data_IF_749141584241
#
_entry.id   IF_749141584241
#
_cell.length_a   1.000
_cell.length_b   1.000
_cell.length_c   1.000
_cell.angle_alpha   90.00
_cell.angle_beta   90.00
_cell.angle_gamma   90.00
#
_symmetry.space_group_name_H-M   'P 1'
#
loop_
_entity.id
_entity.type
_entity.pdbx_description
1 polymer ?
#
# COMPACT_ATOMS: atom_id res chain seq x y z
N UNK A 1 -11.79 2.70 -17.32
CA UNK A 1 -12.69 1.35 -17.40
C UNK A 1 -13.86 1.40 -18.85
N UNK A 2 -13.29 0.29 -19.55
CA UNK A 2 -14.99 -0.07 -20.72
C UNK A 2 -16.01 0.08 -20.30
N UNK A 3 -16.05 -0.14 -19.29
CA UNK A 3 -18.38 -0.61 -19.07
C UNK A 3 -18.53 0.63 -18.40
N UNK A 4 -17.50 1.43 -18.19
CA UNK A 4 -18.54 3.38 -17.63
C UNK A 4 -18.21 3.98 -18.42
N UNK A 5 -17.68 4.05 -19.66
CA UNK A 5 -17.90 4.96 -20.83
C UNK A 5 -19.04 5.87 -20.98
N UNK A 6 -19.70 5.26 -20.80
CA UNK A 6 -21.12 5.85 -20.56
C UNK A 6 -21.92 6.21 -19.36
N UNK A 7 -21.07 6.53 -18.69
CA UNK A 7 -21.66 6.41 -16.93
C UNK A 7 -22.63 7.44 -16.76
N UNK A 8 -22.36 8.53 -17.23
CA UNK A 8 -22.74 10.31 -17.38
C UNK A 8 -24.16 9.67 -18.21
N UNK A 9 -24.68 8.84 -18.83
CA UNK A 9 -25.95 9.25 -19.05
C UNK A 9 -26.65 7.78 -18.52
N UNK A 10 -26.56 7.28 -17.29
CA UNK A 10 -26.96 6.18 -16.91
C UNK A 10 -28.04 6.64 -16.03
N UNK A 11 -29.09 6.24 -15.08
CA UNK A 11 -29.96 6.40 -14.64
C UNK A 11 -29.01 5.82 -13.11
N UNK A 12 -29.54 6.40 -11.58
CA UNK A 12 -28.94 6.23 -10.39
C UNK A 12 -28.71 4.35 -10.08
N UNK A 13 -29.76 3.75 -10.54
CA UNK A 13 -30.17 2.74 -10.23
C UNK A 13 -29.04 1.73 -11.09
N UNK A 14 -29.03 2.11 -12.65
CA UNK A 14 -28.04 1.22 -13.23
C UNK A 14 -26.48 1.81 -13.13
N UNK A 15 -25.96 3.16 -12.36
CA UNK A 15 -24.57 3.10 -11.55
C UNK A 15 -24.42 2.00 -10.93
N UNK A 16 -25.11 2.25 -9.73
CA UNK A 16 -25.29 1.39 -8.99
C UNK A 16 -25.16 0.01 -9.12
N UNK A 17 -25.92 0.01 -9.65
CA UNK A 17 -25.85 -2.09 -10.68
C UNK A 17 -24.30 -1.76 -11.03
N UNK A 18 -24.22 -1.31 -12.20
CA UNK A 18 -22.52 -1.13 -12.63
C UNK A 18 -21.42 -1.22 -11.52
N UNK A 19 -21.33 -0.68 -10.72
CA UNK A 19 -20.40 -0.27 -9.79
C UNK A 19 -20.45 -1.71 -8.74
N UNK A 20 -21.73 -2.32 -8.63
CA UNK A 20 -21.00 -3.80 -7.94
C UNK A 20 -21.32 -4.55 -8.73
N UNK A 21 -21.40 -4.27 -10.42
CA UNK A 21 -20.75 -5.56 -10.85
C UNK A 21 -19.74 -5.48 -11.19
N UNK A 22 -18.96 -4.74 -10.96
CA UNK A 22 -17.20 -4.38 -11.28
C UNK A 22 -16.78 -4.63 -10.00
N UNK A 23 -16.97 -4.24 -8.76
CA UNK A 23 -16.93 -5.06 -7.48
C UNK A 23 -16.62 -6.39 -7.37
N UNK A 24 -17.20 -7.10 -8.15
CA UNK A 24 -17.15 -8.15 -8.16
C UNK A 24 -16.13 -8.97 -8.34
N UNK A 25 -15.78 -8.66 -9.26
CA UNK A 25 -13.95 -8.44 -10.12
C UNK A 25 -12.87 -8.23 -9.12
N UNK A 26 -12.95 -7.73 -8.00
CA UNK A 26 -12.14 -7.22 -7.26
C UNK A 26 -11.69 -8.76 -6.16
N UNK A 27 -12.89 -9.56 -5.89
CA UNK A 27 -12.09 -10.95 -5.24
C UNK A 27 -11.98 -11.68 -6.27
N UNK A 28 -12.18 -11.88 -7.66
CA UNK A 28 -11.64 -12.89 -8.55
C UNK A 28 -10.42 -12.77 -8.64
N UNK A 29 -9.49 -11.50 -8.61
CA UNK A 29 -8.38 -10.69 -9.23
C UNK A 29 -7.82 -11.06 -7.89
N UNK A 30 -8.11 -10.91 -6.79
CA UNK A 30 -6.82 -11.10 -5.79
C UNK A 30 -7.04 -12.67 -5.44
N UNK A 31 -7.82 -13.63 -5.90
CA UNK A 31 -7.67 -15.03 -6.01
C UNK A 31 -6.69 -15.34 -6.84
N UNK A 32 -5.96 -14.37 -7.62
CA UNK A 32 -4.68 -14.62 -8.32
C UNK A 32 -3.53 -14.58 -7.43
N UNK A 33 -3.37 -14.00 -6.78
CA UNK A 33 -2.63 -13.21 -5.88
C UNK A 33 -2.42 -13.86 -4.87
N UNK A 34 -2.95 -14.74 -4.47
CA UNK A 34 -3.73 -16.02 -2.82
C UNK A 34 -1.62 -16.23 -2.65
N UNK A 35 -1.21 -16.87 -3.55
CA UNK A 35 0.20 -16.90 -3.50
C UNK A 35 1.39 -16.28 -2.98
N UNK A 36 1.21 -14.81 -3.47
CA UNK A 36 2.06 -13.63 -3.23
C UNK A 36 1.46 -13.09 -2.10
N UNK A 37 0.24 -13.02 -1.56
CA UNK A 37 0.13 -12.54 -0.14
C UNK A 37 0.31 -13.18 0.61
N UNK A 38 0.31 -14.72 0.58
CA UNK A 38 0.35 -15.86 1.73
C UNK A 38 2.20 -15.49 1.96
N UNK A 39 3.01 -15.34 0.91
CA UNK A 39 4.43 -15.10 1.04
C UNK A 39 4.79 -13.90 1.71
N UNK A 40 3.68 -12.67 1.45
CA UNK A 40 4.14 -11.47 2.28
C UNK A 40 4.30 -11.63 3.21
N UNK A 41 3.02 -12.24 3.95
CA UNK A 41 2.76 -12.57 5.47
C UNK A 41 3.59 -13.59 5.83
N UNK A 42 3.95 -14.71 5.46
CA UNK A 42 5.10 -15.02 6.16
C UNK A 42 6.55 -14.45 6.49
N UNK A 43 7.02 -13.32 5.22
CA UNK A 43 7.86 -12.48 5.83
C UNK A 43 7.46 -11.78 7.13
N UNK A 44 6.02 -10.81 6.97
CA UNK A 44 6.26 -9.96 8.45
C UNK A 44 5.79 -11.07 9.39
N UNK A 45 5.51 -12.08 9.36
CA UNK A 45 5.42 -13.14 10.70
C UNK A 45 7.21 -13.26 11.22
N UNK A 46 7.59 -13.70 9.94
CA UNK A 46 9.16 -13.77 10.22
C UNK A 46 10.22 -12.53 10.65
N UNK A 47 9.65 -11.27 10.42
CA UNK A 47 9.84 -9.82 10.90
C UNK A 47 9.52 -9.90 12.28
N UNK A 48 8.20 -10.33 12.60
CA UNK A 48 7.92 -9.71 14.14
C UNK A 48 8.58 -10.66 14.59
N UNK A 49 8.62 -12.03 14.28
CA UNK A 49 9.79 -12.96 15.61
C UNK A 49 11.02 -12.38 15.75
N UNK A 50 11.43 -11.51 15.40
CA UNK A 50 12.63 -11.16 15.13
C UNK A 50 12.61 -9.58 15.94
N UNK A 51 11.85 -9.06 16.20
CA UNK A 51 11.63 -7.51 16.49
C UNK A 51 11.14 -6.39 15.33
N UNK A 52 11.22 -6.84 14.41
CA UNK A 52 10.96 -6.31 13.46
C UNK A 52 9.18 -5.46 13.51
N UNK A 53 9.19 -4.38 12.25
CA UNK A 53 7.52 -4.18 12.63
C UNK A 53 7.22 -4.06 10.53
N UNK A 54 5.99 -4.22 10.89
CA UNK A 54 5.08 -3.65 9.71
C UNK A 54 4.97 -2.53 9.28
N UNK A 55 5.44 -1.74 8.05
CA UNK A 55 5.59 -0.69 7.54
C UNK A 55 4.60 -0.51 6.35
N UNK A 56 3.78 0.58 6.55
CA UNK A 56 2.90 0.61 5.19
C UNK A 56 3.30 2.27 4.61
N UNK A 57 3.11 2.38 3.58
CA UNK A 57 3.76 3.69 2.67
C UNK A 57 2.77 4.32 1.91
N UNK A 58 2.03 5.24 1.91
CA UNK A 58 1.51 5.49 0.69
C UNK A 58 1.25 6.85 0.49
N UNK A 59 0.65 7.50 -0.42
CA UNK A 59 -0.18 8.72 -1.10
C UNK A 59 -1.54 8.98 -0.78
N UNK A 60 -1.90 10.35 -0.32
CA UNK A 60 -3.37 10.23 -0.35
C UNK A 60 -4.46 9.05 0.10
N UNK A 61 -5.63 8.41 -0.78
CA UNK A 61 -5.99 7.30 -0.23
C UNK A 61 -5.45 6.29 0.02
N UNK A 62 -4.46 5.89 -0.83
CA UNK A 62 -3.55 4.84 -0.45
C UNK A 62 -2.61 4.71 1.39
N UNK A 63 -1.89 6.06 1.66
CA UNK A 63 -1.45 6.34 2.34
C UNK A 63 -2.51 6.02 3.47
N UNK A 64 -4.02 6.69 3.31
CA UNK A 64 -4.78 6.16 4.49
C UNK A 64 -5.00 5.01 4.97
N UNK A 65 -5.37 4.66 3.76
CA UNK A 65 -5.69 3.12 4.18
C UNK A 65 -4.22 2.36 5.17
N UNK A 66 -3.47 2.11 4.66
CA UNK A 66 -2.31 1.77 5.33
C UNK A 66 -2.46 2.56 6.79
N UNK A 67 -2.59 3.96 7.06
CA UNK A 67 -2.77 4.19 8.57
C UNK A 67 -4.21 3.64 9.36
N UNK A 68 -4.92 3.75 8.60
CA UNK A 68 -6.57 2.61 8.77
C UNK A 68 -5.98 1.41 9.44
N UNK A 69 -5.62 0.46 8.60
CA UNK A 69 -5.17 -0.78 8.96
C UNK A 69 -4.27 -0.68 10.61
N UNK A 70 -3.14 -0.23 10.08
CA UNK A 70 -2.12 0.16 11.32
C UNK A 70 -2.88 0.41 12.34
N UNK A 71 -4.25 1.40 12.61
CA UNK A 71 -4.53 1.91 14.08
C UNK A 71 -5.23 0.74 14.28
N UNK A 72 -5.94 -0.40 13.48
CA UNK A 72 -6.65 -1.16 14.12
C UNK A 72 -5.89 -2.43 14.59
N UNK A 73 -5.02 -2.56 14.37
CA UNK A 73 -4.59 -3.82 14.94
C UNK A 73 -4.30 -3.88 16.73
N UNK A 74 -3.75 -2.25 17.28
CA UNK A 74 -3.74 -2.64 18.46
C UNK A 74 -5.07 -2.73 19.01
N UNK A 75 -6.28 -2.36 18.28
CA UNK A 75 -7.61 -2.76 19.40
C UNK A 75 -8.16 -4.12 18.70
N UNK A 76 -7.80 -4.47 17.56
CA UNK A 76 -7.61 -5.95 17.47
C UNK A 76 -7.43 -7.31 18.05
N UNK A 77 -6.14 -6.50 17.91
CA UNK A 77 -5.52 -8.01 18.04
C UNK A 77 -4.79 -7.93 19.23
N UNK A 78 -4.55 -6.95 20.46
CA UNK A 78 -4.31 -6.63 21.54
C UNK A 78 -2.52 -6.27 21.35
N UNK A 79 -2.11 -6.08 20.53
CA UNK A 79 -0.69 -5.97 19.82
C UNK A 79 0.00 -4.25 20.16
N UNK A 80 1.15 -4.09 20.38
CA UNK A 80 1.81 -2.72 20.51
C UNK A 80 1.44 -1.69 19.23
N UNK A 81 0.99 -0.43 19.43
CA UNK A 81 0.74 0.11 18.07
C UNK A 81 2.48 0.61 17.44
N UNK A 82 3.34 -0.14 18.08
CA UNK A 82 4.75 -0.12 17.04
C UNK A 82 5.04 -1.17 16.36
N UNK A 83 4.10 -2.07 16.47
CA UNK A 83 4.53 -3.53 15.68
C UNK A 83 3.78 -2.83 14.32
N UNK A 84 2.91 -2.52 14.05
CA UNK A 84 2.12 -2.10 12.50
C UNK A 84 2.14 -0.29 12.98
N UNK A 85 3.21 0.50 11.65
CA UNK A 85 2.79 1.27 11.40
C UNK A 85 2.68 2.01 10.02
N UNK A 86 1.75 3.10 9.96
CA UNK A 86 1.25 3.64 8.53
C UNK A 86 1.62 5.42 8.22
N UNK A 87 2.31 4.89 7.35
CA UNK A 87 2.87 6.43 6.63
C UNK A 87 1.96 7.20 5.55
N UNK A 88 2.08 8.59 6.04
CA UNK A 88 0.97 9.11 4.63
C UNK A 88 2.26 9.98 3.86
N UNK A 89 2.16 10.21 2.91
CA UNK A 89 2.95 11.55 2.08
C UNK A 89 1.83 12.72 2.94
N UNK A 90 2.55 13.57 3.17
CA UNK A 90 2.51 15.13 3.89
C UNK A 90 2.06 14.52 5.51
N UNK A 91 2.04 13.50 6.00
CA UNK A 91 2.22 13.69 7.69
C UNK A 91 0.87 13.82 8.14
N UNK A 92 0.67 13.35 9.13
CA UNK A 92 -0.73 13.60 10.34
C UNK A 92 -1.80 14.49 9.24
N UNK A 93 -1.32 15.70 8.68
CA UNK A 93 -2.45 16.86 8.48
C UNK A 93 -2.90 15.90 6.56
N UNK A 94 -2.09 15.38 6.08
CA UNK A 94 -2.69 14.41 5.02
C UNK A 94 -3.78 13.55 5.40
N UNK A 95 -3.88 13.17 5.98
CA UNK A 95 -5.07 12.14 6.70
C UNK A 95 -6.60 12.87 7.16
N UNK A 96 -6.62 14.11 6.74
CA UNK A 96 -7.83 14.62 6.74
C UNK A 96 -7.92 15.66 6.11
N UNK A 97 -6.41 16.41 5.47
CA UNK A 97 -6.36 17.58 3.83
C UNK A 97 -6.24 16.91 3.19
N UNK A 98 -6.06 17.23 1.75
CA UNK A 98 -5.10 16.85 0.96
C UNK A 98 -3.72 17.77 0.49
N UNK A 99 -3.13 17.49 0.72
CA UNK A 99 -1.27 17.76 0.65
C UNK A 99 -1.14 18.14 -1.12
N UNK A 100 -1.23 18.96 -1.84
CA UNK A 100 -0.28 19.32 -2.60
C UNK A 100 1.01 18.58 -3.02
N UNK A 101 1.44 17.89 -3.97
CA UNK A 101 3.16 17.85 -4.38
C UNK A 101 3.16 16.88 -3.57
N UNK A 102 3.18 16.44 -1.96
CA UNK A 102 3.49 15.79 -1.18
C UNK A 102 3.54 13.99 -1.96
N UNK A 103 2.92 13.74 -2.67
CA UNK A 103 3.24 12.42 -3.45
C UNK A 103 4.41 12.29 -4.37
N UNK A 104 4.97 13.55 -5.37
CA UNK A 104 5.90 13.60 -5.99
C UNK A 104 7.25 13.31 -5.30
N UNK A 105 8.03 13.68 -3.68
CA UNK A 105 9.10 13.71 -3.47
C UNK A 105 9.54 12.17 -2.65
N UNK A 106 10.43 11.92 -3.69
CA UNK A 106 11.31 10.03 -3.50
C UNK A 106 12.14 10.67 -2.01
N UNK A 107 12.47 11.86 -1.39
CA UNK A 107 13.25 12.20 -1.09
C UNK A 107 12.38 12.42 0.99
N UNK A 108 11.46 12.85 0.55
CA UNK A 108 10.37 13.14 2.03
C UNK A 108 10.53 11.62 2.74
N UNK A 109 9.86 10.80 1.15
CA UNK A 109 9.72 9.34 1.68
C UNK A 109 10.71 8.68 2.37
N UNK A 110 12.29 8.71 2.37
CA UNK A 110 13.48 8.49 2.50
C UNK A 110 13.34 9.46 4.50
N UNK A 111 13.39 10.77 4.44
CA UNK A 111 13.26 11.10 5.49
C UNK A 111 12.39 10.81 6.44
N UNK A 112 11.18 10.41 5.86
CA UNK A 112 9.88 9.92 6.28
C UNK A 112 10.31 8.70 7.93
N UNK A 113 10.56 7.41 6.70
CA UNK A 113 11.48 6.83 7.31
C UNK A 113 12.52 6.56 8.36
N UNK A 114 13.38 7.64 8.07
CA UNK A 114 14.51 7.94 9.20
C UNK A 114 13.72 7.92 10.02
N UNK A 115 13.03 8.94 10.17
CA UNK A 115 12.27 9.76 11.07
C UNK A 115 11.42 8.51 12.09
N UNK A 116 11.28 7.45 11.84
CA UNK A 116 11.04 6.16 12.28
C UNK A 116 11.40 5.75 12.83
N UNK A 117 12.76 5.61 12.46
CA UNK A 117 14.30 4.49 12.94
C UNK A 117 13.90 3.07 11.64
N UNK A 118 13.34 3.36 10.49
CA UNK A 118 13.34 2.44 9.94
C UNK A 118 14.34 1.34 9.50
N UNK A 119 14.79 0.07 9.50
CA UNK A 119 15.54 -0.78 9.69
C UNK A 119 15.28 -2.35 9.02
N UNK A 120 16.61 -2.52 8.25
CA UNK A 120 16.72 -3.79 7.66
C UNK A 120 15.66 -5.35 8.61
N UNK A 121 15.32 -5.08 9.41
CA UNK A 121 14.71 -5.79 10.44
C UNK A 121 13.06 -5.95 10.20
N UNK A 122 12.74 -4.34 9.24
CA UNK A 122 10.86 -4.03 9.32
C UNK A 122 10.88 -5.02 7.66
N UNK A 123 9.53 -4.69 7.44
CA UNK A 123 8.95 -5.11 6.18
C UNK A 123 8.28 -3.93 5.71
N UNK A 124 8.64 -3.30 4.50
CA UNK A 124 7.46 -2.42 3.80
C UNK A 124 7.15 -2.84 2.65
N UNK A 125 5.70 -2.14 3.28
CA UNK A 125 4.68 -2.35 1.67
C UNK A 125 4.26 -1.48 1.45
N UNK A 126 4.73 -0.85 0.61
CA UNK A 126 4.31 0.34 -0.56
C UNK A 126 2.75 0.51 -1.31
N UNK A 127 2.27 1.25 -1.00
CA UNK A 127 0.51 1.31 -1.49
C UNK A 127 0.66 2.47 -2.93
N UNK A 128 0.29 1.92 -3.76
CA UNK A 128 -0.36 3.07 -4.82
C UNK A 128 -1.38 2.48 -6.30
N UNK A 129 -1.82 3.06 -6.08
CA UNK A 129 -3.01 2.24 -7.20
C UNK A 129 -2.35 2.00 -8.50
N UNK A 130 -2.15 3.71 -8.61
CA UNK A 130 -0.97 3.78 -9.95
C UNK A 130 -0.23 3.22 -10.25
N UNK A 131 1.06 2.43 -9.10
CA UNK A 131 1.92 2.31 -9.12
C UNK A 131 3.38 3.30 -9.86
N UNK A 132 3.13 3.84 -9.77
CA UNK A 132 3.77 5.36 -10.32
C UNK A 132 4.29 6.42 -9.33
N UNK A 133 3.61 6.00 -7.86
CA UNK A 133 3.88 7.29 -6.79
C UNK A 133 5.53 7.49 -6.48
N UNK A 134 5.95 8.99 -6.88
CA UNK A 134 6.98 9.10 -7.31
C UNK A 134 7.91 8.75 -5.14
N UNK A 135 6.93 9.21 -4.27
CA UNK A 135 7.14 8.87 -2.71
C UNK A 135 7.15 7.53 -2.45
N UNK A 136 6.20 6.55 -2.60
CA UNK A 136 6.57 4.97 -2.85
C UNK A 136 7.49 4.69 -3.71
N UNK A 137 7.66 4.65 -4.16
CA UNK A 137 8.95 4.50 -5.63
C UNK A 137 10.33 4.63 -4.40
N UNK A 138 10.44 5.96 -3.89
CA UNK A 138 11.76 6.66 -2.93
C UNK A 138 11.67 5.46 -2.04
N UNK A 139 10.74 5.47 -0.91
CA UNK A 139 10.54 4.56 -0.12
C UNK A 139 11.01 2.87 -0.18
N UNK A 140 10.60 2.27 -1.37
CA UNK A 140 10.88 0.80 -1.51
C UNK A 140 12.54 0.81 -1.98
N UNK A 141 12.92 1.91 -2.80
CA UNK A 141 14.60 1.61 -3.18
C UNK A 141 15.31 1.90 -2.01
N UNK A 142 14.65 2.79 -0.44
CA UNK A 142 15.59 2.83 0.00
C UNK A 142 15.41 1.97 1.21
N UNK A 143 14.31 0.86 1.13
CA UNK A 143 14.20 0.36 2.37
C UNK A 143 14.95 -0.99 1.53
N UNK A 144 14.93 -1.08 0.14
CA UNK A 144 15.90 -2.29 -0.62
C UNK A 144 17.48 -1.82 -0.30
N UNK A 145 17.93 -0.94 -0.34
CA UNK A 145 19.24 -0.20 -0.31
C UNK A 145 19.62 -0.76 1.87
N UNK A 146 18.79 -0.87 2.59
CA UNK A 146 18.78 -1.38 4.29
C UNK A 146 18.90 -2.87 4.15
N UNK A 147 18.64 -3.64 3.04
CA UNK A 147 18.42 -4.71 2.76
C UNK A 147 16.78 -5.54 3.66
N UNK A 148 16.28 -4.99 3.73
CA UNK A 148 14.45 -4.85 4.10
C UNK A 148 14.02 -5.72 3.04
N UNK A 149 12.83 -6.66 3.63
CA UNK A 149 12.11 -7.03 2.74
C UNK A 149 10.88 -6.12 2.22
N UNK A 150 10.98 -5.81 1.04
CA UNK A 150 9.81 -5.04 0.10
C UNK A 150 8.98 -5.78 -0.43
N UNK A 151 7.58 -5.12 0.17
CA UNK A 151 6.38 -5.84 -0.71
C UNK A 151 5.64 -4.24 -1.32
N UNK A 152 4.26 -4.40 -2.50
CA UNK A 152 3.58 -3.47 -2.79
C UNK A 152 2.41 -4.12 -3.42
N UNK A 153 1.39 -3.09 -3.36
CA UNK A 153 0.26 -3.44 -3.75
C UNK A 153 -0.42 -2.17 -4.93
N UNK A 154 -0.65 -2.70 -5.69
CA UNK A 154 -0.72 -1.30 -6.99
C UNK A 154 -2.13 -2.40 -7.87
N UNK A 155 -2.72 -1.33 -8.06
CA UNK A 155 -4.02 -1.64 -9.18
C UNK A 155 -3.64 -1.86 -10.70
N UNK A 156 -2.08 -1.97 -11.09
CA UNK A 156 -1.79 -1.91 -12.38
C UNK A 156 -0.37 -2.76 -12.36
N UNK A 157 -0.66 -4.20 -13.35
CA UNK A 157 0.43 -4.83 -13.18
C UNK A 157 1.91 -4.20 -14.06
N UNK A 158 2.96 -4.90 -13.68
CA UNK A 158 4.29 -4.27 -14.34
C UNK A 158 4.69 -2.67 -14.09
N UNK A 159 3.84 -2.25 -13.03
CA UNK A 159 4.14 -1.55 -12.64
C UNK A 159 5.30 -1.10 -12.06
N UNK A 160 5.53 0.75 -12.28
CA UNK A 160 7.26 1.30 -11.38
C UNK A 160 7.45 0.62 -10.21
N UNK A 161 6.50 0.34 -9.10
CA UNK A 161 6.57 -0.23 -7.73
C UNK A 161 6.75 -1.33 -7.56
N UNK A 162 5.92 -2.25 -8.66
CA UNK A 162 5.89 -3.72 -8.91
C UNK A 162 7.72 -3.97 -9.29
N UNK A 163 8.37 -3.01 -10.08
CA UNK A 163 9.88 -3.70 -10.39
C UNK A 163 10.70 -2.98 -9.10
N UNK A 164 10.12 -2.51 -8.30
CA UNK A 164 11.11 -1.93 -7.29
C UNK A 164 10.62 -3.14 -5.60
N UNK A 165 9.96 -3.38 -5.68
CA UNK A 165 9.86 -4.68 -4.69
C UNK A 165 10.22 -5.29 -4.89
N UNK A 166 10.17 -6.66 -3.39
CA UNK A 166 11.22 -7.77 -3.54
C UNK A 166 10.19 -8.39 -3.99
N UNK A 167 10.55 -9.61 -5.23
CA UNK A 167 9.93 -10.60 -6.02
C UNK A 167 8.79 -11.32 -5.49
N UNK A 168 8.27 -10.65 -3.82
CA UNK A 168 6.62 -10.71 -3.77
C UNK A 168 6.23 -10.27 -4.56
N UNK A 169 5.87 -10.57 -5.79
CA UNK A 169 5.16 -9.83 -7.17
C UNK A 169 3.61 -10.08 -6.64
N UNK A 170 3.57 -8.91 -5.71
CA UNK A 170 1.88 -8.85 -5.80
C UNK A 170 0.81 -8.48 -6.74
N UNK A 171 0.05 -8.84 -6.75
CA UNK A 171 -1.30 -8.70 -7.51
C UNK A 171 -1.50 -7.34 -8.39
N UNK A 172 -2.05 -7.83 -9.35
CA UNK A 172 -2.77 -7.53 -10.85
C UNK A 172 -3.92 -7.26 -10.30
N UNK A 173 -4.58 -6.24 -9.84
CA UNK A 173 -6.19 -6.30 -9.35
C UNK A 173 -6.20 -5.17 -10.72
N UNK A 174 -6.60 -5.90 -12.00
CA UNK A 174 -7.65 -5.06 -12.51
C UNK A 174 -8.68 -4.77 -12.62
#
# INVERSE_FOLDING_TARGET
NPNSMHVDSLSALEIVQLMNQEDKQVPLAIEKCLPQIAQAVECIVAAFQQGGRLVYIGAGTSGRLGVLDASECPPTFGVSPEMVKGIIAGGERALRHPIEGAEDSKEQAVVDLQTIQFSSKDVLVGIAASGRTPYVIGALEYAKSLGSVTASIASNPNSAIDRKSTRLNSSHIQ
#
